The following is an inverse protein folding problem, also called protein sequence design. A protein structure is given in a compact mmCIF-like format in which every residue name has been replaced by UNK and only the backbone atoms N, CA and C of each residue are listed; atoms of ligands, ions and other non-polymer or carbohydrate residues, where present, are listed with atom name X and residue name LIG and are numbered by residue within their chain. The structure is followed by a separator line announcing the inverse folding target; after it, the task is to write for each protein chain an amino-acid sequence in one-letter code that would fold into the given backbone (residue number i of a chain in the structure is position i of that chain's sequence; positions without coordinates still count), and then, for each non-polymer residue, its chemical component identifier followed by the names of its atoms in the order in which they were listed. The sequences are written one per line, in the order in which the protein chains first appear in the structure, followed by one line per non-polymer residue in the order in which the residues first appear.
data_IF_432075951000
#
_entry.id   IF_432075951000
#
_cell.length_a   1.000
_cell.length_b   1.000
_cell.length_c   1.000
_cell.angle_alpha   90.00
_cell.angle_beta   90.00
_cell.angle_gamma   90.00
#
_symmetry.space_group_name_H-M   'P 1'
#
loop_
_entity.id
_entity.type
_entity.pdbx_description
1 polymer ?
#
# COMPACT_ATOMS: atom_id res chain seq x y z
N UNK A 1 21.12 9.56 -21.43
CA UNK A 1 20.31 10.17 -20.14
C UNK A 1 19.46 8.79 -20.84
N UNK A 2 18.75 8.16 -20.19
CA UNK A 2 17.57 6.90 -20.17
C UNK A 2 16.48 7.74 -20.37
N UNK A 3 15.76 7.27 -21.63
CA UNK A 3 14.50 8.07 -21.74
C UNK A 3 13.38 7.92 -20.55
N UNK A 4 12.78 8.39 -19.95
CA UNK A 4 11.69 8.53 -18.43
C UNK A 4 11.04 7.37 -19.40
N UNK A 5 10.11 6.47 -19.43
CA UNK A 5 9.29 5.71 -19.56
C UNK A 5 7.58 6.41 -19.41
N UNK A 6 6.90 6.62 -20.37
CA UNK A 6 5.48 7.36 -20.11
C UNK A 6 4.45 6.01 -19.16
N UNK A 7 4.27 6.74 -17.78
CA UNK A 7 3.53 5.69 -17.29
C UNK A 7 2.12 6.32 -16.42
N UNK A 8 1.28 4.96 -17.02
CA UNK A 8 0.42 5.79 -16.50
C UNK A 8 -0.49 4.07 -15.71
N UNK A 9 -1.22 5.22 -13.99
CA UNK A 9 -2.04 4.69 -13.12
C UNK A 9 -3.20 4.45 -13.21
N UNK A 10 -3.44 3.12 -13.16
CA UNK A 10 -5.32 2.78 -13.20
C UNK A 10 -5.59 2.30 -11.70
N UNK A 11 -6.29 2.83 -11.37
CA UNK A 11 -6.50 2.66 -9.83
C UNK A 11 -8.09 3.37 -9.67
N UNK A 12 -8.43 2.99 -8.51
CA UNK A 12 -10.09 3.53 -7.90
C UNK A 12 -9.68 5.28 -7.91
N UNK A 13 -10.63 5.96 -7.89
CA UNK A 13 -10.71 7.34 -7.34
C UNK A 13 -10.44 7.69 -5.80
N UNK A 14 -9.63 6.70 -4.97
CA UNK A 14 -9.66 7.55 -3.18
C UNK A 14 -8.51 6.85 -3.30
N UNK A 15 -7.81 7.63 -2.18
CA UNK A 15 -6.79 7.86 -1.23
C UNK A 15 -6.64 6.61 -1.09
N UNK A 16 -5.50 6.17 -0.50
CA UNK A 16 -5.06 4.98 0.28
C UNK A 16 -4.93 3.52 -1.04
N UNK A 17 -5.11 1.91 -0.52
CA UNK A 17 -5.47 1.22 -0.99
C UNK A 17 -4.38 0.44 -2.01
N UNK A 18 -4.43 -0.53 -2.82
CA UNK A 18 -3.33 -0.93 -3.60
C UNK A 18 -2.76 0.19 -4.33
N UNK A 19 -2.83 0.78 -4.85
CA UNK A 19 -2.44 2.16 -5.83
C UNK A 19 -1.80 3.05 -4.85
N UNK A 20 -1.83 2.90 -3.56
CA UNK A 20 -1.54 4.03 -3.20
C UNK A 20 0.29 4.34 -3.46
N UNK A 21 0.53 3.05 -2.40
CA UNK A 21 2.17 2.96 -2.25
C UNK A 21 2.85 3.41 -3.60
N UNK A 22 2.41 3.11 -5.13
CA UNK A 22 2.76 3.15 -6.05
C UNK A 22 2.44 4.66 -6.61
N UNK A 23 1.44 4.94 -6.20
CA UNK A 23 1.22 6.57 -6.20
C UNK A 23 2.41 7.76 -5.61
N UNK A 24 3.03 7.13 -4.03
CA UNK A 24 3.51 8.08 -3.41
C UNK A 24 4.85 7.83 -3.70
N UNK A 25 5.48 6.68 -4.17
CA UNK A 25 6.76 6.25 -4.87
C UNK A 25 6.95 6.83 -6.08
N UNK A 26 5.70 6.93 -7.23
CA UNK A 26 6.41 7.77 -8.27
C UNK A 26 6.28 9.14 -7.66
N UNK A 27 5.87 9.66 -6.78
CA UNK A 27 5.72 11.00 -6.45
C UNK A 27 7.06 11.41 -6.03
N UNK A 28 7.65 10.76 -4.83
CA UNK A 28 8.90 10.44 -4.46
C UNK A 28 9.73 10.72 -5.31
N UNK A 29 10.18 10.20 -6.17
CA UNK A 29 11.01 9.93 -7.18
C UNK A 29 10.74 10.91 -8.49
N UNK A 30 9.81 11.42 -8.16
CA UNK A 30 9.64 13.11 -9.44
C UNK A 30 9.48 12.14 -10.52
N UNK A 31 9.46 10.96 -10.98
CA UNK A 31 8.29 10.17 -12.02
C UNK A 31 7.02 10.73 -12.47
N UNK A 32 7.29 11.55 -13.71
CA UNK A 32 5.98 12.09 -14.13
C UNK A 32 5.14 10.59 -14.63
N UNK A 33 4.02 10.82 -14.08
CA UNK A 33 2.73 10.16 -14.45
C UNK A 33 1.06 10.37 -14.87
N UNK A 34 0.21 9.62 -15.18
CA UNK A 34 -0.72 9.80 -15.64
C UNK A 34 -1.59 9.27 -14.45
N UNK A 35 -2.49 9.95 -13.33
CA UNK A 35 -3.52 9.04 -12.52
C UNK A 35 -4.41 8.78 -12.71
N UNK A 36 -4.82 7.88 -13.65
CA UNK A 36 -6.26 7.35 -14.12
C UNK A 36 -7.10 6.93 -13.29
N UNK A 37 -7.99 7.89 -12.32
CA UNK A 37 -8.48 6.85 -11.71
C UNK A 37 -10.10 6.89 -11.83
N UNK A 38 -10.46 5.85 -11.28
CA UNK A 38 -11.67 4.98 -11.67
C UNK A 38 -12.72 4.97 -10.64
N UNK A 39 -14.04 5.41 -11.13
CA UNK A 39 -15.22 5.53 -10.44
C UNK A 39 -15.50 3.84 -10.68
N UNK A 40 -16.36 3.19 -9.67
CA UNK A 40 -17.01 1.60 -9.84
C UNK A 40 -17.55 1.59 -10.99
N UNK A 41 -18.38 2.36 -11.62
CA UNK A 41 -18.75 2.41 -12.76
C UNK A 41 -17.85 2.25 -14.18
N UNK A 42 -16.60 3.29 -14.09
CA UNK A 42 -15.93 3.34 -15.01
C UNK A 42 -15.01 1.75 -14.62
N UNK A 43 -14.67 1.34 -13.57
CA UNK A 43 -14.11 0.14 -13.74
C UNK A 43 -14.44 -0.85 -14.41
N UNK A 44 -16.09 -1.19 -13.70
CA UNK A 44 -16.76 -2.02 -13.89
C UNK A 44 -17.14 -2.14 -15.74
N UNK A 45 -17.12 -1.04 -16.89
CA UNK A 45 -16.88 -0.69 -18.08
C UNK A 45 -15.71 -1.27 -18.73
N UNK A 46 -14.75 -0.98 -17.89
CA UNK A 46 -13.40 -1.58 -18.41
C UNK A 46 -12.51 -3.11 -17.93
N UNK A 47 -13.51 -3.97 -16.89
CA UNK A 47 -12.84 -4.91 -16.09
C UNK A 47 -12.26 -5.92 -16.76
N UNK A 48 -12.69 -6.12 -18.66
CA UNK A 48 -13.03 -7.29 -19.52
C UNK A 48 -11.23 -6.85 -20.55
N UNK A 49 -10.84 -5.58 -20.20
CA UNK A 49 -9.99 -5.45 -20.74
C UNK A 49 -8.44 -5.13 -19.96
N UNK A 50 -8.92 -5.33 -18.38
CA UNK A 50 -7.84 -5.10 -17.20
C UNK A 50 -6.79 -6.54 -17.36
N UNK A 51 -6.07 -6.99 -17.16
CA UNK A 51 -4.99 -7.63 -16.89
C UNK A 51 -5.74 -8.60 -15.28
N UNK A 52 -5.99 -9.75 -15.49
CA UNK A 52 -7.28 -10.29 -14.54
C UNK A 52 -8.03 -9.94 -13.94
N UNK A 53 -8.74 -8.86 -14.58
CA UNK A 53 -10.02 -7.96 -14.33
C UNK A 53 -9.96 -6.84 -13.22
N UNK A 54 -8.93 -6.73 -12.85
CA UNK A 54 -8.07 -6.62 -11.53
C UNK A 54 -7.50 -4.53 -11.35
N UNK A 55 -7.86 -4.15 -10.22
CA UNK A 55 -7.16 -2.88 -10.11
C UNK A 55 -6.17 -3.41 -8.79
N UNK A 56 -4.69 -2.52 -9.04
CA UNK A 56 -4.15 -1.63 -10.17
C UNK A 56 -3.53 -1.94 -10.91
N UNK A 57 -3.66 -1.35 -12.61
CA UNK A 57 -2.54 -1.53 -13.30
C UNK A 57 -2.10 -0.20 -13.97
N UNK A 58 -0.46 -0.64 -13.72
CA UNK A 58 0.63 0.17 -14.60
C UNK A 58 0.67 0.23 -15.92
N UNK A 59 0.52 1.09 -16.17
CA UNK A 59 1.02 0.53 -18.20
C UNK A 59 2.32 1.57 -18.20
N UNK A 60 3.76 0.88 -19.14
CA UNK A 60 4.54 1.22 -19.20
C UNK A 60 4.81 1.45 -19.98
N UNK A 61 4.91 2.55 -20.77
CA UNK A 61 4.56 2.96 -22.78
C UNK A 61 3.39 1.81 -23.38
N UNK A 62 2.76 2.30 -22.86
CA UNK A 62 1.51 1.03 -22.90
C UNK A 62 1.18 -0.26 -22.94
N UNK A 63 2.59 -0.69 -22.00
CA UNK A 63 2.54 -2.24 -21.67
C UNK A 63 1.69 -2.19 -20.69
N UNK A 64 0.66 -3.44 -20.48
CA UNK A 64 0.17 -3.24 -18.57
C UNK A 64 1.06 -4.33 -17.83
N UNK A 65 1.29 -3.70 -16.54
CA UNK A 65 1.63 -4.77 -15.63
C UNK A 65 0.69 -4.63 -14.25
N UNK A 66 0.33 -5.57 -14.26
CA UNK A 66 -1.19 -6.28 -13.05
C UNK A 66 0.02 -6.50 -11.71
N UNK A 67 -0.77 -6.80 -10.75
CA UNK A 67 -0.35 -7.25 -9.13
C UNK A 67 0.30 -6.00 -8.50
N UNK A 68 0.06 -5.85 -7.39
CA UNK A 68 0.19 -4.36 -6.98
C UNK A 68 2.04 -4.73 -6.20
N UNK A 69 2.13 -5.42 -5.81
CA UNK A 69 3.34 -6.12 -5.91
C UNK A 69 4.36 -5.84 -6.55
N UNK A 70 4.08 -6.77 -7.75
CA UNK A 70 4.69 -6.48 -8.61
C UNK A 70 5.04 -5.12 -9.37
N UNK A 71 3.78 -3.87 -9.26
CA UNK A 71 4.21 -3.02 -9.56
C UNK A 71 4.78 -2.44 -8.40
N UNK A 72 4.70 -2.22 -7.41
CA UNK A 72 5.53 -1.87 -6.38
C UNK A 72 6.84 -1.97 -6.29
N UNK A 73 7.65 -3.55 -6.89
CA UNK A 73 8.75 -3.70 -7.08
C UNK A 73 9.14 -2.76 -8.23
N UNK A 74 8.80 -2.69 -9.53
CA UNK A 74 8.92 -2.26 -10.87
C UNK A 74 9.41 -0.49 -10.66
N UNK A 75 8.17 -0.25 -9.79
CA UNK A 75 8.03 1.66 -9.51
C UNK A 75 9.21 1.81 -8.54
N UNK A 76 9.35 0.94 -7.50
CA UNK A 76 10.70 1.38 -6.79
C UNK A 76 12.41 1.19 -6.94
N UNK A 77 12.33 0.32 -8.23
CA UNK A 77 13.58 0.54 -8.96
C UNK A 77 13.43 1.55 -9.76
N UNK A 78 12.69 2.04 -10.15
CA UNK A 78 12.69 3.34 -11.41
C UNK A 78 12.74 4.71 -10.17
N UNK A 79 12.87 4.53 -9.07
CA UNK A 79 12.33 5.50 -8.41
C UNK A 79 13.70 5.96 -6.94
N UNK A 80 14.41 4.31 -6.77
CA UNK A 80 15.36 4.60 -5.98
C UNK A 80 14.84 3.58 -4.61
N UNK A 81 13.55 3.08 -4.39
CA UNK A 81 13.11 3.15 -3.40
C UNK A 81 12.85 1.54 -3.19
N UNK A 82 13.23 0.32 -3.72
CA UNK A 82 13.59 -0.91 -3.70
C UNK A 82 14.84 -0.96 -3.67
N UNK A 83 15.88 -1.99 -2.77
CA UNK A 83 16.85 -2.32 -2.71
C UNK A 83 17.58 -3.11 -3.79
N UNK A 84 18.62 -2.72 -4.10
CA UNK A 84 20.22 -3.56 -4.87
C UNK A 84 20.24 -4.41 -4.83
N UNK A 85 20.33 -4.47 -3.62
CA UNK A 85 21.52 -5.76 -2.80
C UNK A 85 20.38 -7.01 -2.39
N UNK A 86 20.78 -8.13 -3.05
CA UNK A 86 19.01 -9.13 -2.96
C UNK A 86 18.85 -9.59 -2.04
N UNK A 87 19.46 -9.69 -0.73
CA UNK A 87 19.03 -10.19 0.67
C UNK A 87 18.10 -9.44 0.64
N UNK A 88 18.32 -8.08 0.90
CA UNK A 88 17.63 -6.43 1.37
C UNK A 88 16.25 -6.48 -0.07
N UNK A 89 16.36 -6.78 -0.92
CA UNK A 89 15.54 -6.52 -1.93
C UNK A 89 14.32 -7.52 -1.22
N UNK A 90 15.10 -8.86 -0.93
CA UNK A 90 14.04 -10.14 -0.65
C UNK A 90 13.43 -9.81 0.57
N UNK A 91 14.02 -9.05 1.81
CA UNK A 91 13.60 -8.53 3.14
C UNK A 91 12.65 -7.75 2.68
N UNK A 92 12.39 -6.83 1.55
CA UNK A 92 11.69 -5.61 0.87
C UNK A 92 10.32 -6.67 0.36
N UNK A 93 10.54 -7.52 -0.37
CA UNK A 93 9.47 -8.29 -0.87
C UNK A 93 8.73 -8.93 0.23
N UNK A 94 9.53 -9.59 1.40
CA UNK A 94 8.55 -10.31 2.82
C UNK A 94 7.45 -9.17 3.29
N UNK A 95 8.37 -8.43 3.57
CA UNK A 95 7.06 -6.92 3.63
C UNK A 95 5.91 -6.74 2.91
N UNK A 96 6.26 -6.54 1.58
CA UNK A 96 5.14 -6.14 0.63
C UNK A 96 4.24 -7.14 0.74
N UNK A 97 4.86 -8.64 0.77
CA UNK A 97 3.57 -9.92 0.71
C UNK A 97 2.63 -10.18 2.30
N UNK A 98 3.27 -9.86 3.37
CA UNK A 98 2.78 -9.92 4.45
C UNK A 98 1.70 -8.50 4.33
N UNK A 99 2.14 -7.39 3.93
CA UNK A 99 0.87 -6.66 4.07
C UNK A 99 -0.52 -7.06 2.93
N UNK A 100 -0.11 -7.34 1.74
CA UNK A 100 -1.09 -8.48 1.12
C UNK A 100 -1.53 -9.08 1.46
N UNK A 101 -0.89 -10.45 2.20
CA UNK A 101 -1.70 -11.21 3.40
C UNK A 101 -2.85 -10.71 3.97
N UNK A 102 -2.24 -9.54 4.88
CA UNK A 102 -3.35 -8.68 6.18
C UNK A 102 -4.45 -8.22 5.45
N UNK A 103 -4.01 -7.70 3.74
CA UNK A 103 -5.28 -7.11 3.01
C UNK A 103 -6.40 -8.07 2.70
N UNK A 104 -5.75 -8.53 2.02
CA UNK A 104 -6.74 -9.91 1.67
C UNK A 104 -7.54 -10.90 2.73
N UNK A 105 -6.88 -10.65 3.90
CA UNK A 105 -7.79 -11.28 5.03
C UNK A 105 -8.95 -10.58 5.37
N UNK A 106 -8.41 -9.19 5.21
CA UNK A 106 -10.19 -8.39 5.59
C UNK A 106 -10.26 -8.07 4.72
N UNK A 107 -10.07 -8.03 3.30
CA UNK A 107 -10.60 -7.89 2.02
C UNK A 107 -11.55 -8.38 1.72
N UNK A 108 -11.29 -10.22 1.93
CA UNK A 108 -12.09 -10.96 2.09
C UNK A 108 -13.46 -10.93 2.77
N UNK A 109 -13.75 -10.80 3.55
CA UNK A 109 -14.48 -9.71 4.85
C UNK A 109 -15.82 -8.68 3.80
N UNK A 110 -15.15 -8.39 3.24
CA UNK A 110 -15.90 -7.03 2.89
C UNK A 110 -17.46 -7.55 1.49
N UNK A 111 -17.38 -8.16 1.09
CA UNK A 111 -18.90 -8.99 0.32
C UNK A 111 -19.67 -9.87 1.35
N UNK A 112 -19.27 -9.83 2.57
CA UNK A 112 -20.01 -10.71 3.79
C UNK A 112 -21.03 -10.14 4.05
N UNK A 113 -22.25 -10.68 4.22
CA UNK A 113 -23.29 -10.55 5.69
C UNK A 113 -22.36 -9.59 6.79
N UNK A 114 -23.74 -9.11 7.50
CA UNK A 114 -22.83 -8.34 8.93
C UNK A 114 -22.44 -9.41 9.82
N UNK A 115 -23.45 -10.72 10.28
CA UNK A 115 -23.00 -11.22 11.14
C UNK A 115 -21.80 -12.08 10.55
N UNK A 116 -21.59 -12.55 9.41
CA UNK A 116 -20.25 -13.32 9.47
C UNK A 116 -19.36 -12.75 9.15
N UNK A 117 -19.35 -11.06 8.61
CA UNK A 117 -18.23 -10.59 8.88
C UNK A 117 -17.64 -10.14 10.01
N UNK A 118 -18.72 -10.08 11.49
CA UNK A 118 -18.37 -9.82 12.32
C UNK A 118 -17.56 -10.90 12.88
N UNK A 119 -18.46 -12.41 12.95
CA UNK A 119 -17.84 -13.02 13.45
C UNK A 119 -16.40 -13.85 12.91
N UNK A 120 -15.77 -13.26 11.69
CA UNK A 120 -14.45 -13.89 10.95
C UNK A 120 -13.74 -12.39 11.58
N UNK A 121 -14.12 -11.12 11.28
CA UNK A 121 -13.25 -9.94 11.90
C UNK A 121 -12.76 -10.49 13.16
N UNK A 122 -13.91 -10.84 14.00
CA UNK A 122 -13.42 -10.82 15.83
C UNK A 122 -12.37 -12.28 15.60
N UNK A 123 -12.28 -12.97 15.02
CA UNK A 123 -11.38 -14.26 14.82
C UNK A 123 -9.93 -13.77 14.23
N UNK A 124 -10.09 -12.94 13.20
CA UNK A 124 -9.32 -11.96 12.82
C UNK A 124 -8.26 -11.14 13.35
N UNK A 125 -8.98 -10.15 14.35
CA UNK A 125 -8.57 -9.61 15.31
C UNK A 125 -7.62 -10.68 16.53
N UNK A 126 -8.70 -11.76 17.09
CA UNK A 126 -7.61 -12.54 17.95
C UNK A 126 -6.83 -13.51 17.85
N UNK A 127 -6.51 -13.92 16.62
CA UNK A 127 -5.52 -14.92 15.98
C UNK A 127 -4.64 -14.17 14.94
N UNK A 128 -5.39 -14.25 13.92
CA UNK A 128 -4.43 -14.05 12.78
C UNK A 128 -3.67 -12.61 12.19
N UNK A 129 -4.29 -11.69 13.03
CA UNK A 129 -3.82 -10.44 12.27
C UNK A 129 -2.71 -10.14 13.38
N UNK A 130 -2.79 -10.28 14.84
CA UNK A 130 -1.54 -10.10 15.78
C UNK A 130 -0.41 -11.12 15.54
N UNK A 131 -0.63 -12.12 14.63
CA UNK A 131 0.79 -12.71 14.29
C UNK A 131 1.43 -11.91 13.01
N UNK A 132 0.81 -11.40 11.95
CA UNK A 132 1.52 -11.19 11.14
C UNK A 132 1.77 -9.40 11.25
N UNK A 133 1.29 -8.70 11.83
CA UNK A 133 1.58 -7.17 12.35
C UNK A 133 2.59 -7.61 13.33
N UNK A 134 2.91 -8.63 14.16
CA UNK A 134 3.58 -8.67 15.20
C UNK A 134 5.26 -9.23 14.28
N UNK A 135 4.84 -9.98 13.26
CA UNK A 135 6.27 -10.19 12.18
C UNK A 135 6.50 -9.24 11.76
N UNK A 136 5.81 -7.81 10.84
CA UNK A 136 6.36 -6.92 11.07
C UNK A 136 6.70 -6.17 11.84
N UNK A 137 6.14 -6.19 12.82
CA UNK A 137 7.00 -5.29 14.21
C UNK A 137 8.03 -5.84 14.73
N UNK A 138 8.51 -7.16 14.40
CA UNK A 138 9.77 -7.49 14.38
C UNK A 138 10.76 -7.53 13.05
N UNK A 139 10.09 -7.50 12.37
CA UNK A 139 11.35 -7.25 10.90
C UNK A 139 11.52 -5.52 10.95
N UNK A 140 10.74 -4.42 11.38
CA UNK A 140 11.08 -3.27 11.44
C UNK A 140 12.00 -2.84 12.86
N UNK A 141 12.01 -3.47 13.74
CA UNK A 141 12.66 -3.49 14.98
C UNK A 141 14.52 -3.86 14.66
N UNK A 142 14.38 -5.19 13.49
CA UNK A 142 15.79 -6.03 13.44
C UNK A 142 16.13 -5.17 12.17
N UNK A 143 15.19 -4.17 11.40
CA UNK A 143 15.89 -3.18 10.28
C UNK A 143 16.32 -2.25 10.95
N UNK A 144 16.50 -2.03 12.05
CA UNK A 144 16.67 -0.56 12.67
C UNK A 144 16.04 0.47 13.16
N UNK A 145 14.29 -0.09 13.49
CA UNK A 145 13.40 0.65 13.63
C UNK A 145 12.75 2.20 12.96
N UNK A 146 13.55 2.19 12.30
CA UNK A 146 12.80 3.58 11.45
C UNK A 146 12.31 3.51 10.49
N UNK A 147 12.94 2.59 9.28
CA UNK A 147 12.65 1.61 7.99
C UNK A 147 12.80 0.36 8.03
N UNK A 148 11.75 -0.25 7.11
CA UNK A 148 11.91 -1.94 6.90
C UNK A 148 13.66 -2.57 6.30
N UNK A 149 13.97 -2.28 5.91
CA UNK A 149 15.21 -2.48 4.87
C UNK A 149 15.82 -1.12 4.67
N UNK A 150 17.64 -1.67 4.64
CA UNK A 150 18.19 -0.38 4.46
C UNK A 150 18.35 0.88 5.53
N UNK A 151 17.62 0.98 6.40
CA UNK A 151 17.61 2.06 7.40
C UNK A 151 17.38 3.39 6.31
N UNK A 152 16.66 2.94 5.13
CA UNK A 152 15.86 4.14 4.45
C UNK A 152 14.49 3.29 3.63
N UNK A 153 13.86 4.69 3.60
CA UNK A 153 12.21 4.68 2.68
C UNK A 153 12.40 3.72 1.75
N UNK A 154 11.56 3.16 1.90
CA UNK A 154 11.39 2.06 0.57
C UNK A 154 9.71 2.27 0.56
N UNK A 155 9.32 1.00 -0.97
CA UNK A 155 8.19 0.56 -1.48
C UNK A 155 7.23 -0.06 -0.08
N UNK A 156 8.29 -0.53 0.27
CA UNK A 156 7.39 -1.67 2.04
C UNK A 156 6.86 -0.63 2.58
N UNK A 157 7.64 0.08 3.03
CA UNK A 157 7.45 1.46 3.84
C UNK A 157 6.51 1.95 3.69
N UNK A 158 6.11 2.42 2.00
CA UNK A 158 4.63 3.01 1.81
C UNK A 158 3.72 1.95 2.18
N UNK A 159 3.88 1.16 1.27
CA UNK A 159 2.99 -0.11 1.28
C UNK A 159 2.45 -0.15 3.08
N UNK A 160 3.48 -0.70 4.05
CA UNK A 160 2.67 -0.88 5.52
C UNK A 160 2.39 0.45 6.08
N UNK A 161 2.96 1.73 5.81
CA UNK A 161 2.11 2.75 6.30
C UNK A 161 0.68 3.15 5.78
N UNK A 162 0.25 3.03 4.12
CA UNK A 162 -1.11 2.83 3.52
C UNK A 162 -1.80 1.45 5.25
N UNK A 163 -1.55 0.13 4.40
CA UNK A 163 -2.28 -0.71 5.49
C UNK A 163 -2.76 0.31 6.89
N UNK A 164 -1.66 0.83 7.69
CA UNK A 164 -1.81 0.85 9.46
C UNK A 164 -2.92 2.45 8.95
N UNK A 165 -2.66 3.09 8.03
CA UNK A 165 -3.89 4.50 7.89
C UNK A 165 -5.10 3.60 7.63
N UNK A 166 -5.17 2.36 6.99
CA UNK A 166 -6.35 1.84 6.93
C UNK A 166 -6.96 1.40 8.42
N UNK A 167 -5.97 0.25 9.05
CA UNK A 167 -6.55 -0.08 10.34
C UNK A 167 -7.24 1.37 11.27
N UNK A 168 -6.30 2.39 11.26
CA UNK A 168 -6.55 3.21 11.85
C UNK A 168 -8.14 4.21 11.30
N UNK A 169 -8.68 3.75 10.36
CA UNK A 169 -9.58 5.01 9.75
C UNK A 169 -11.36 4.62 10.18
N UNK A 170 -11.24 3.61 11.43
CA UNK A 170 -12.88 3.56 11.44
C UNK A 170 -13.41 3.42 10.73
N UNK A 171 -13.45 2.74 9.18
CA UNK A 171 -14.11 2.25 8.11
C UNK A 171 -13.99 0.79 8.48
N UNK A 172 -13.47 0.30 9.03
CA UNK A 172 -13.44 -1.22 9.56
C UNK A 172 -13.94 -1.69 10.44
N UNK A 173 -15.50 -2.24 10.58
CA UNK A 173 -16.32 -2.41 11.46
C UNK A 173 -15.98 -3.75 12.24
N UNK A 174 -16.08 -3.87 13.52
CA UNK A 174 -15.27 -4.82 13.73
C UNK A 174 -13.89 -4.90 14.40
N UNK A 175 -13.20 -3.93 13.56
CA UNK A 175 -11.29 -3.95 13.99
C UNK A 175 -11.18 -2.66 14.36
N UNK A 176 -10.88 -2.78 15.98
CA UNK A 176 -10.58 -1.16 16.67
C UNK A 176 -9.92 -0.82 16.19
N UNK A 177 -9.63 0.59 16.03
CA UNK A 177 -8.81 1.97 15.76
C UNK A 177 -7.49 2.03 16.43
N UNK A 178 -7.66 1.29 17.50
CA UNK A 178 -6.54 1.34 18.36
C UNK A 178 -5.87 0.10 18.14
N UNK A 179 -6.32 -0.68 17.19
CA UNK A 179 -5.69 -1.82 17.18
C UNK A 179 -3.94 -2.40 16.97
N UNK A 180 -3.74 -1.59 15.92
CA UNK A 180 -2.11 -1.32 16.01
C UNK A 180 -1.14 -0.79 17.43
N UNK A 181 -1.61 -0.07 17.76
CA UNK A 181 -1.12 0.55 18.91
C UNK A 181 -0.91 -0.89 19.96
N UNK A 182 -2.03 -2.00 20.25
CA UNK A 182 -1.87 -2.71 20.96
C UNK A 182 -0.90 -3.89 20.62
N UNK A 183 -1.16 -4.09 19.06
CA UNK A 183 -0.49 -5.60 18.86
C UNK A 183 0.78 -5.22 18.20
N UNK A 184 1.44 -4.01 17.68
CA UNK A 184 2.65 -3.60 16.91
C UNK A 184 2.82 -2.29 16.97
N UNK A 185 3.21 -1.75 18.25
CA UNK A 185 3.25 -0.23 18.76
C UNK A 185 4.29 0.69 17.61
N UNK A 186 5.71 -0.36 17.11
CA UNK A 186 6.33 0.81 16.53
C UNK A 186 5.95 0.46 15.44
N UNK A 187 5.15 -0.16 14.76
CA UNK A 187 4.27 -0.02 13.46
C UNK A 187 3.34 1.26 13.13
N UNK A 188 3.04 1.36 14.48
CA UNK A 188 1.87 2.70 14.66
C UNK A 188 3.01 4.07 14.52
N UNK A 189 4.10 3.80 15.04
CA UNK A 189 5.13 4.99 15.37
C UNK A 189 5.49 5.31 13.98
N UNK A 190 6.46 4.04 13.26
CA UNK A 190 6.91 3.69 11.59
C UNK A 190 5.57 4.72 10.50
N UNK A 191 4.39 4.46 10.85
CA UNK A 191 3.63 5.05 10.31
C UNK A 191 3.75 6.78 9.94
N UNK A 192 3.46 7.11 11.16
CA UNK A 192 3.27 8.63 12.09
C UNK A 192 4.73 9.32 11.45
N UNK A 193 6.05 8.59 11.15
CA UNK A 193 7.03 8.83 10.39
C UNK A 193 7.04 9.13 8.89
N UNK A 194 6.34 8.13 8.21
CA UNK A 194 6.17 8.14 6.79
C UNK A 194 5.07 9.30 6.40
N UNK A 195 4.06 9.22 7.46
CA UNK A 195 3.42 9.90 7.15
C UNK A 195 3.56 11.54 7.25
N UNK A 196 4.53 11.83 7.71
CA UNK A 196 5.51 13.69 8.42
C UNK A 196 6.43 13.72 7.46
N UNK A 197 6.79 12.77 6.61
CA UNK A 197 7.80 12.98 5.13
C UNK A 197 7.37 14.19 4.50
N UNK A 198 8.68 15.20 4.35
CA UNK A 198 7.18 16.54 4.11
C UNK A 198 7.05 15.86 2.12
N UNK A 199 7.40 15.19 1.28
CA UNK A 199 7.37 14.67 -0.06
C UNK A 199 5.83 14.35 -0.36
N UNK A 200 5.47 13.41 0.86
CA UNK A 200 4.02 12.90 1.14
C UNK A 200 3.23 13.71 1.86
N UNK A 201 3.74 14.40 2.77
CA UNK A 201 2.75 15.86 3.44
C UNK A 201 2.38 16.75 2.63
N UNK A 202 3.15 17.25 1.01
CA UNK A 202 2.89 17.57 -0.08
C UNK A 202 2.00 17.08 -1.02
N UNK A 203 2.25 15.54 -1.13
CA UNK A 203 1.28 15.28 -2.36
C UNK A 203 0.09 15.26 -1.74
N UNK A 204 -0.37 14.80 -0.19
CA UNK A 204 -1.81 14.67 0.03
C UNK A 204 -2.45 16.16 0.59
N UNK A 205 -1.13 17.20 0.88
CA UNK A 205 -2.12 19.09 0.47
C UNK A 205 -2.12 19.26 -0.92
N UNK A 206 -1.55 19.08 -1.46
CA UNK A 206 -1.89 18.92 -2.97
C UNK A 206 -3.24 18.04 -3.53
N UNK A 207 -3.32 16.73 -3.35
CA UNK A 207 -4.42 16.25 -3.21
C UNK A 207 -6.14 16.89 -2.68
N UNK A 208 -5.81 17.23 -1.57
CA UNK A 208 -6.92 17.91 -1.01
C UNK A 208 -7.67 18.81 -1.57
N UNK A 209 -6.41 19.75 -2.38
CA UNK A 209 -6.81 21.15 -3.16
C UNK A 209 -7.51 20.75 -4.34
N UNK A 210 -7.60 19.25 -4.67
CA UNK A 210 -7.74 19.20 -5.84
C UNK A 210 -9.61 18.21 -5.97
N UNK A 211 -9.39 17.77 -4.44
CA UNK A 211 -10.54 17.16 -4.09
C UNK A 211 -11.75 17.82 -4.12
N UNK A 212 -11.71 19.07 -3.78
CA UNK A 212 -12.78 20.18 -2.87
C UNK A 212 -12.89 20.98 -4.28
N UNK A 213 -12.47 21.24 -5.71
CA UNK A 213 -12.75 21.70 -6.35
C UNK A 213 -14.06 21.38 -7.56
#
# INVERSE_FOLDING_TARGET
MSVIPKIKLSYFDFDGGRGEAVRLALTIGKVPFEDDRLSREGFAARVRELPYGALPVLYVDGKPLAQSNAICRYVGKLTDLYPSDPWQAALCDEILDTVEEVTMHIGSTMSMDDQQKKDRRLKLVAETLPALLGGLEQRLKQGGGEFFVNNRMSVADLKASDLVGWLRSGMLDHIPTDFIEKVAPSIGQHNVRVTKDARISAYYAQRAKTVNK
#
